data_IF_652171660504
#
_entry.id   IF_652171660504
#
_cell.length_a   1.000
_cell.length_b   1.000
_cell.length_c   1.000
_cell.angle_alpha   90.00
_cell.angle_beta   90.00
_cell.angle_gamma   90.00
#
_symmetry.space_group_name_H-M   'P 1'
#
loop_
_entity.id
_entity.type
_entity.pdbx_description
1 polymer ?
#
# COMPACT_ATOMS: atom_id res chain seq x y z
N UNK A 1 2.32 -65.79 36.46
CA UNK A 1 2.02 -64.24 36.94
C UNK A 1 2.34 -64.46 38.54
N UNK A 2 2.81 -63.24 39.09
CA UNK A 2 3.41 -63.03 41.39
C UNK A 2 2.08 -62.36 41.15
N UNK A 3 1.06 -62.48 42.09
CA UNK A 3 -0.07 -61.60 42.57
C UNK A 3 0.70 -61.12 44.01
N UNK A 4 1.62 -60.30 44.21
CA UNK A 4 1.87 -59.92 45.30
C UNK A 4 0.49 -58.62 45.58
N UNK A 5 0.05 -58.24 46.61
CA UNK A 5 0.28 -58.14 47.74
C UNK A 5 -0.73 -57.30 48.72
N UNK A 6 -0.73 -56.86 49.60
CA UNK A 6 -1.82 -56.22 50.71
C UNK A 6 -3.40 -55.69 50.79
N UNK A 7 -4.07 -56.41 51.95
CA UNK A 7 -4.72 -56.08 52.93
C UNK A 7 -4.86 -54.48 53.50
N UNK A 8 -6.25 -54.04 53.64
CA UNK A 8 -6.42 -53.37 55.03
C UNK A 8 -7.89 -51.92 54.26
N UNK A 9 -8.77 -52.67 54.43
CA UNK A 9 -9.24 -52.52 56.15
C UNK A 9 -9.29 -51.14 56.77
N UNK A 10 -10.02 -50.65 56.51
CA UNK A 10 -9.87 -49.28 57.77
C UNK A 10 -10.52 -47.74 57.19
N UNK A 11 -11.69 -47.02 57.52
CA UNK A 11 -11.94 -45.98 58.31
C UNK A 11 -11.33 -45.08 57.01
N UNK A 12 -12.86 -44.88 56.82
CA UNK A 12 -13.68 -43.04 57.07
C UNK A 12 -14.47 -42.89 58.21
N UNK A 13 -14.85 -41.61 58.29
CA UNK A 13 -14.78 -40.67 58.25
C UNK A 13 -14.93 -39.62 59.63
N UNK A 14 -14.49 -38.14 59.07
CA UNK A 14 -14.43 -36.84 59.95
C UNK A 14 -14.58 -35.63 59.28
N UNK A 15 -16.00 -35.26 59.31
CA UNK A 15 -16.20 -33.68 59.25
C UNK A 15 -16.29 -33.31 60.55
N UNK A 16 -15.32 -32.36 60.63
CA UNK A 16 -15.09 -31.10 61.80
C UNK A 16 -14.94 -29.99 60.89
N UNK A 17 -16.87 -29.55 61.19
CA UNK A 17 -16.69 -27.96 60.76
C UNK A 17 -16.70 -26.97 61.76
N UNK A 18 -15.36 -26.45 62.12
CA UNK A 18 -15.11 -25.17 62.58
C UNK A 18 -13.98 -24.71 62.47
N UNK A 19 -13.78 -23.40 61.97
CA UNK A 19 -13.49 -22.12 62.75
C UNK A 19 -13.67 -20.58 62.06
N UNK A 20 -14.75 -20.05 62.61
CA UNK A 20 -14.89 -18.76 61.97
C UNK A 20 -13.04 -17.70 62.01
N UNK A 21 -12.26 -17.74 60.76
CA UNK A 21 -11.35 -16.76 60.54
C UNK A 21 -12.09 -15.59 60.14
N UNK A 22 -12.06 -14.61 60.86
CA UNK A 22 -12.45 -13.38 60.84
C UNK A 22 -11.56 -12.83 60.07
N UNK A 23 -11.31 -11.94 59.54
CA UNK A 23 -10.34 -11.04 58.88
C UNK A 23 -9.81 -11.40 57.96
N UNK A 24 -9.85 -11.02 56.82
CA UNK A 24 -9.00 -9.81 56.02
C UNK A 24 -9.69 -9.88 54.32
N UNK A 25 -10.82 -9.02 54.36
CA UNK A 25 -11.04 -9.01 53.16
C UNK A 25 -9.91 -7.37 53.07
N UNK A 26 -9.27 -7.90 52.11
CA UNK A 26 -8.41 -6.59 51.57
C UNK A 26 -9.40 -5.62 51.21
N UNK A 27 -9.71 -4.07 52.04
CA UNK A 27 -10.02 -3.13 51.86
C UNK A 27 -10.45 -3.00 50.33
N UNK A 28 -12.02 -2.87 49.47
CA UNK A 28 -12.14 -2.32 47.90
C UNK A 28 -10.89 -0.92 48.09
N UNK A 29 -9.51 -1.45 47.73
CA UNK A 29 -9.14 -0.98 47.18
C UNK A 29 -9.34 -0.32 45.75
N UNK A 30 -10.04 0.44 45.44
CA UNK A 30 -10.89 0.91 44.56
C UNK A 30 -10.52 0.10 43.05
N UNK A 31 -10.92 -0.47 42.69
CA UNK A 31 -11.18 -0.60 40.90
C UNK A 31 -11.04 0.75 40.51
N UNK A 32 -10.05 1.38 40.57
CA UNK A 32 -9.47 2.52 39.77
C UNK A 32 -10.05 2.14 38.03
N UNK A 33 -11.04 2.14 37.79
CA UNK A 33 -11.42 1.72 36.67
C UNK A 33 -10.94 1.99 35.78
N UNK A 34 -10.11 1.33 34.67
CA UNK A 34 -9.03 1.67 33.68
C UNK A 34 -9.88 3.06 33.08
N UNK A 35 -9.09 4.08 33.35
CA UNK A 35 -9.76 5.71 33.09
C UNK A 35 -10.03 5.32 31.59
N UNK A 36 -10.60 6.43 31.13
CA UNK A 36 -11.15 6.15 29.80
C UNK A 36 -9.66 6.94 28.81
N UNK A 37 -9.24 7.25 29.32
CA UNK A 37 -7.49 7.43 29.03
C UNK A 37 -6.83 6.64 28.67
N UNK A 38 -6.94 5.46 29.76
CA UNK A 38 -6.33 3.86 29.25
C UNK A 38 -6.78 2.99 28.75
N UNK A 39 -8.28 3.08 28.55
CA UNK A 39 -9.15 2.89 27.11
C UNK A 39 -8.64 3.33 26.12
N UNK A 40 -8.46 4.42 25.68
CA UNK A 40 -7.89 5.34 24.66
C UNK A 40 -7.15 4.94 24.20
N UNK A 41 -6.03 4.90 24.93
CA UNK A 41 -4.41 4.71 24.86
C UNK A 41 -4.38 3.23 24.48
N UNK A 42 -4.99 2.32 24.77
CA UNK A 42 -5.05 1.14 24.42
C UNK A 42 -5.98 0.85 22.59
N UNK A 43 -6.71 1.25 22.47
CA UNK A 43 -7.42 1.28 21.40
C UNK A 43 -6.47 2.26 20.04
N UNK A 44 -5.66 3.29 20.82
CA UNK A 44 -4.54 3.57 19.82
C UNK A 44 -3.40 2.70 19.82
N UNK A 45 -2.84 2.11 20.49
CA UNK A 45 -1.74 1.31 20.47
C UNK A 45 -2.83 -0.17 19.45
N UNK A 46 -3.61 -0.45 19.44
CA UNK A 46 -4.32 -1.30 18.59
C UNK A 46 -4.46 -0.88 17.14
N UNK A 47 -4.64 0.34 16.95
CA UNK A 47 -5.28 0.97 15.71
C UNK A 47 -3.87 1.36 15.03
N UNK A 48 -2.64 1.85 15.88
CA UNK A 48 -1.45 1.33 15.14
C UNK A 48 -0.76 0.20 14.55
N UNK A 49 -1.07 -0.79 15.76
CA UNK A 49 -0.85 -2.21 15.43
C UNK A 49 -1.52 -2.61 13.98
N UNK A 50 -2.89 -1.97 13.89
CA UNK A 50 -3.87 -2.39 12.56
C UNK A 50 -3.08 -1.63 11.20
N UNK A 51 -2.90 -0.37 11.54
CA UNK A 51 -2.24 0.68 10.60
C UNK A 51 -1.25 0.33 10.12
N UNK A 52 -0.07 -0.20 11.07
CA UNK A 52 1.23 -1.11 10.20
C UNK A 52 1.10 -2.17 9.67
N UNK A 53 0.20 -2.61 9.85
CA UNK A 53 -0.29 -4.33 9.52
C UNK A 53 -0.65 -3.60 7.20
N UNK A 54 -1.54 -2.77 7.74
CA UNK A 54 -2.21 -2.70 5.91
C UNK A 54 -0.89 -1.95 5.14
N UNK A 55 -0.34 -1.06 6.08
CA UNK A 55 0.76 -0.41 5.52
C UNK A 55 1.87 -1.58 4.46
N UNK A 56 2.13 -2.47 5.78
CA UNK A 56 2.93 -3.14 4.76
C UNK A 56 2.51 -4.30 4.05
N UNK A 57 0.79 -4.47 4.05
CA UNK A 57 0.29 -5.16 3.20
C UNK A 57 0.38 -4.41 1.72
N UNK A 58 0.17 -3.26 1.67
CA UNK A 58 0.12 -2.22 0.68
C UNK A 58 1.80 -2.35 -0.30
N UNK A 59 2.68 -2.25 0.88
CA UNK A 59 4.08 -1.79 0.46
C UNK A 59 4.47 -3.62 -0.30
N UNK A 60 3.83 -4.08 0.74
CA UNK A 60 4.56 -5.87 -0.10
C UNK A 60 3.69 -6.32 -1.62
N UNK A 61 2.63 -5.23 -1.96
CA UNK A 61 1.52 -5.45 -3.07
C UNK A 61 2.41 -4.50 -4.50
N UNK A 62 3.00 -3.36 -3.93
CA UNK A 62 3.68 -2.79 -4.36
C UNK A 62 5.28 -3.12 -4.69
N UNK A 63 6.31 -3.94 -3.86
CA UNK A 63 7.18 -4.69 -4.07
C UNK A 63 6.91 -5.53 -5.07
N UNK A 64 5.97 -6.59 -4.77
CA UNK A 64 5.77 -7.92 -5.75
C UNK A 64 5.61 -7.74 -7.15
N UNK A 65 5.10 -6.59 -7.17
CA UNK A 65 4.54 -5.35 -8.69
C UNK A 65 5.99 -4.77 -9.26
N UNK A 66 6.50 -4.68 -8.01
CA UNK A 66 8.07 -3.76 -8.73
C UNK A 66 9.22 -4.50 -8.76
N UNK A 67 9.31 -5.80 -8.59
CA UNK A 67 9.97 -6.94 -8.45
C UNK A 67 9.84 -7.46 -10.16
N UNK A 68 8.76 -8.20 -10.59
CA UNK A 68 8.55 -8.43 -12.17
C UNK A 68 8.06 -7.13 -12.72
N UNK A 69 8.13 -5.65 -12.22
CA UNK A 69 8.51 -4.52 -12.97
C UNK A 69 9.77 -3.96 -13.60
N UNK A 70 10.76 -4.52 -12.83
CA UNK A 70 12.18 -4.52 -13.08
C UNK A 70 12.73 -4.65 -14.73
N UNK A 71 12.12 -5.97 -15.35
CA UNK A 71 12.37 -6.58 -16.51
C UNK A 71 11.61 -5.57 -17.58
N UNK A 72 10.02 -5.22 -17.36
CA UNK A 72 8.87 -4.26 -17.96
C UNK A 72 9.68 -3.09 -18.05
N UNK A 73 10.27 -2.23 -17.03
CA UNK A 73 10.57 -1.07 -16.48
C UNK A 73 11.96 -0.79 -17.86
N UNK A 74 12.56 -2.16 -17.63
CA UNK A 74 13.96 -1.88 -18.46
C UNK A 74 13.34 -1.84 -20.24
N UNK A 75 12.90 -3.08 -20.67
CA UNK A 75 12.25 -2.86 -21.88
C UNK A 75 11.62 -1.93 -22.71
N UNK A 76 10.69 -1.05 -21.25
CA UNK A 76 10.08 -0.10 -21.43
C UNK A 76 10.90 1.07 -22.03
N UNK A 77 11.83 1.45 -21.18
CA UNK A 77 13.13 2.58 -21.65
C UNK A 77 13.68 2.25 -22.84
N UNK A 78 13.82 0.98 -22.82
CA UNK A 78 14.87 0.65 -24.29
C UNK A 78 13.75 0.92 -25.61
N UNK A 79 12.19 0.64 -25.71
CA UNK A 79 11.24 1.39 -26.40
C UNK A 79 11.10 2.14 -26.57
N UNK A 80 10.81 3.27 -25.02
CA UNK A 80 11.14 4.44 -25.27
C UNK A 80 12.28 5.33 -26.03
N UNK A 81 13.24 4.34 -26.23
CA UNK A 81 14.73 4.95 -26.95
C UNK A 81 14.56 4.78 -27.91
N UNK A 82 14.05 3.76 -28.80
CA UNK A 82 14.31 3.33 -30.18
C UNK A 82 12.96 4.03 -30.93
N UNK A 83 11.52 4.75 -30.52
CA UNK A 83 10.49 5.31 -30.70
C UNK A 83 10.83 6.66 -31.09
N UNK A 84 12.02 7.09 -29.84
CA UNK A 84 12.75 8.67 -29.93
C UNK A 84 13.78 8.51 -30.78
N UNK A 85 14.43 7.87 -31.07
CA UNK A 85 15.71 7.74 -32.40
C UNK A 85 14.48 7.08 -33.81
N UNK A 86 13.42 6.67 -33.81
CA UNK A 86 12.63 6.64 -34.69
C UNK A 86 11.81 8.31 -35.10
N UNK A 87 11.45 8.67 -34.20
CA UNK A 87 11.31 10.11 -34.31
C UNK A 87 11.85 11.15 -34.23
N UNK A 88 13.54 11.13 -34.64
CA UNK A 88 14.52 11.78 -34.86
C UNK A 88 15.50 11.54 -36.14
N UNK A 89 14.85 10.24 -36.78
CA UNK A 89 14.82 9.88 -38.08
C UNK A 89 13.73 10.43 -39.01
N UNK A 90 12.72 9.90 -38.87
CA UNK A 90 11.50 10.89 -39.49
C UNK A 90 11.65 12.41 -39.33
N UNK A 91 12.36 12.78 -38.65
CA UNK A 91 12.14 14.31 -38.93
C UNK A 91 13.03 14.75 -39.36
N UNK A 92 14.49 14.26 -39.59
CA UNK A 92 15.26 14.04 -40.46
C UNK A 92 14.96 13.93 -41.82
N UNK A 93 14.55 12.84 -42.28
CA UNK A 93 13.98 12.26 -43.43
C UNK A 93 12.80 13.34 -43.79
N UNK A 94 11.98 13.60 -43.02
CA UNK A 94 11.47 14.73 -43.49
C UNK A 94 11.46 15.89 -44.04
N UNK A 95 12.84 16.30 -43.22
CA UNK A 95 13.60 17.71 -43.65
C UNK A 95 14.15 17.61 -45.13
N UNK A 96 14.59 16.51 -45.29
CA UNK A 96 15.68 15.82 -46.38
C UNK A 96 14.55 15.88 -47.65
N UNK A 97 13.34 14.92 -47.35
CA UNK A 97 12.42 15.09 -48.57
C UNK A 97 11.67 16.46 -48.71
N UNK A 98 11.40 17.30 -47.93
CA UNK A 98 11.06 18.32 -48.38
C UNK A 98 11.88 19.77 -48.75
N UNK A 99 13.23 19.62 -48.53
CA UNK A 99 13.70 20.27 -48.58
C UNK A 99 13.91 20.98 -50.18
N UNK A 100 13.49 20.07 -51.12
CA UNK A 100 13.86 20.57 -52.56
C UNK A 100 12.40 21.52 -53.24
N UNK A 101 11.29 21.29 -52.16
CA UNK A 101 10.21 22.14 -52.94
C UNK A 101 9.95 23.21 -51.80
N UNK A 102 10.96 23.46 -50.47
CA UNK A 102 10.13 24.52 -49.85
C UNK A 102 11.62 25.23 -48.97
N UNK A 103 12.70 24.90 -49.74
CA UNK A 103 14.10 24.80 -48.95
C UNK A 103 14.27 24.87 -47.61
N UNK A 104 15.67 24.74 -47.12
CA UNK A 104 16.03 24.15 -45.61
C UNK A 104 15.15 24.62 -44.55
N UNK A 105 14.96 26.38 -44.48
CA UNK A 105 14.67 26.83 -43.24
C UNK A 105 12.76 27.10 -43.64
N UNK A 106 12.43 26.74 -44.62
CA UNK A 106 10.92 25.94 -45.04
C UNK A 106 10.72 25.02 -43.88
N UNK A 107 11.53 23.72 -44.78
CA UNK A 107 11.34 22.55 -44.36
C UNK A 107 11.27 22.56 -42.53
N UNK A 108 12.07 22.87 -42.22
CA UNK A 108 12.55 23.38 -40.55
C UNK A 108 11.31 23.31 -40.13
N UNK A 109 11.00 24.73 -40.15
CA UNK A 109 9.57 25.54 -39.79
C UNK A 109 8.51 24.90 -40.16
N UNK A 110 8.06 24.24 -41.10
CA UNK A 110 7.05 23.18 -41.10
C UNK A 110 6.96 22.18 -40.21
N UNK A 111 8.02 21.08 -40.74
CA UNK A 111 8.01 19.77 -39.67
C UNK A 111 7.86 20.06 -38.26
N UNK A 112 8.81 21.31 -38.05
CA UNK A 112 8.55 22.12 -36.01
C UNK A 112 6.92 22.40 -35.67
N UNK A 113 6.72 23.16 -36.26
CA UNK A 113 5.48 23.33 -36.24
C UNK A 113 4.69 22.44 -36.74
N UNK A 114 4.51 21.56 -37.49
CA UNK A 114 3.02 20.10 -37.39
C UNK A 114 3.94 19.14 -36.09
N UNK A 115 4.33 18.97 -35.30
CA UNK A 115 5.09 18.56 -34.60
C UNK A 115 4.86 19.41 -32.94
N UNK A 116 4.54 20.83 -33.04
CA UNK A 116 4.08 21.88 -31.88
C UNK A 116 3.38 21.51 -32.22
N UNK A 117 2.48 21.29 -32.91
CA UNK A 117 0.74 21.15 -33.33
C UNK A 117 -0.18 19.59 -32.41
N UNK A 118 0.84 19.08 -32.97
CA UNK A 118 0.55 17.46 -32.26
C UNK A 118 1.06 17.99 -30.68
N UNK A 119 1.63 18.06 -30.27
CA UNK A 119 2.49 18.53 -29.06
C UNK A 119 1.32 19.05 -28.33
N UNK A 120 0.78 20.20 -28.26
CA UNK A 120 -0.63 20.77 -28.27
C UNK A 120 -2.03 20.22 -28.00
N UNK A 121 -2.08 19.39 -29.00
CA UNK A 121 -3.54 18.25 -29.67
C UNK A 121 -3.17 17.44 -28.09
N UNK A 122 -1.50 16.89 -27.98
CA UNK A 122 -1.93 15.73 -26.89
C UNK A 122 -2.01 16.63 -25.42
N UNK A 123 -1.33 17.17 -25.33
CA UNK A 123 -1.39 17.92 -23.72
C UNK A 123 -2.51 18.16 -23.34
N UNK A 124 -3.45 18.59 -25.06
CA UNK A 124 -5.02 19.41 -24.03
C UNK A 124 -5.77 18.34 -23.92
N UNK A 125 -5.89 16.58 -24.80
CA UNK A 125 -5.91 15.55 -24.44
C UNK A 125 -6.11 15.09 -23.03
N UNK A 126 -4.66 15.12 -22.30
CA UNK A 126 -4.18 14.97 -21.16
C UNK A 126 -5.27 15.52 -20.23
N UNK A 127 -5.04 17.03 -19.97
CA UNK A 127 -6.00 17.75 -19.58
C UNK A 127 -7.30 17.26 -19.26
N UNK A 128 -7.76 17.07 -20.24
CA UNK A 128 -9.37 16.82 -20.27
C UNK A 128 -9.47 15.71 -19.41
N UNK A 129 -8.84 14.44 -19.19
CA UNK A 129 -8.81 13.02 -18.63
C UNK A 129 -8.11 13.37 -16.96
N UNK A 130 -7.25 14.51 -16.82
CA UNK A 130 -7.22 14.28 -15.18
C UNK A 130 -8.35 15.43 -15.02
N UNK A 131 -8.88 16.06 -15.54
CA UNK A 131 -9.99 17.39 -15.19
C UNK A 131 -11.07 16.01 -14.44
N UNK A 132 -11.71 15.13 -15.33
CA UNK A 132 -12.36 13.96 -15.08
C UNK A 132 -12.45 13.07 -13.42
N UNK A 133 -10.83 13.11 -13.66
CA UNK A 133 -10.44 12.66 -12.17
C UNK A 133 -10.55 13.35 -10.98
N UNK A 134 -10.03 14.45 -11.70
CA UNK A 134 -10.41 15.54 -10.35
C UNK A 134 -11.96 16.27 -9.61
N UNK A 135 -12.57 16.34 -10.59
CA UNK A 135 -14.21 16.12 -10.40
C UNK A 135 -15.22 14.97 -9.48
N UNK A 136 -14.67 13.84 -9.92
CA UNK A 136 -15.08 12.39 -9.29
C UNK A 136 -14.35 12.51 -7.69
N UNK A 137 -13.38 13.21 -7.35
CA UNK A 137 -12.88 13.19 -6.05
C UNK A 137 -13.76 14.58 -5.01
N UNK A 138 -13.99 15.45 -6.16
CA UNK A 138 -14.81 16.80 -5.73
C UNK A 138 -16.62 16.39 -4.91
N UNK A 139 -16.84 15.53 -5.87
CA UNK A 139 -18.38 15.16 -5.70
C UNK A 139 -18.51 14.30 -4.77
N UNK A 140 -17.44 13.22 -3.89
CA UNK A 140 -17.84 12.58 -2.78
C UNK A 140 -17.55 13.32 -1.48
N UNK A 141 -17.06 14.80 -1.41
CA UNK A 141 -16.80 15.52 -0.49
C UNK A 141 -18.31 16.51 0.15
#
# INVERSE_FOLDING_TARGET
MRDDDLSQVGQEPGADESEASLGDEPSEARASSPSLSDEIAAFVEDGKTYAEAEIAYQKARLAFTADRGKSAALFGIFALGFVHLALIALVVGAVIVLTPYVTALGATLIVAGVLLLLAVIMLLRVQSATREIGEAFEEGD
#
